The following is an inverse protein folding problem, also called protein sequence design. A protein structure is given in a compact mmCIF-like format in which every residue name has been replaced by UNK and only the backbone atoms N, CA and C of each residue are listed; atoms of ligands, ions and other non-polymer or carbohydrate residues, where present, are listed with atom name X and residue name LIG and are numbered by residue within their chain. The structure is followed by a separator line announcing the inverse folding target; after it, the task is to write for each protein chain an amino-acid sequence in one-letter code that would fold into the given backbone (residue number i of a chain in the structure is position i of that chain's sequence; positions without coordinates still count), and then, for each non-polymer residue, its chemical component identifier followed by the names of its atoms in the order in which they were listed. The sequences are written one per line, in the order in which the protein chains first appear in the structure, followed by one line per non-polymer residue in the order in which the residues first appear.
data_IF_089097937363
#
_entry.id   IF_089097937363
#
_cell.length_a   1.000
_cell.length_b   1.000
_cell.length_c   1.000
_cell.angle_alpha   90.00
_cell.angle_beta   90.00
_cell.angle_gamma   90.00
#
_symmetry.space_group_name_H-M   'P 1'
#
loop_
_entity.id
_entity.type
_entity.pdbx_description
1 polymer ?
#
# COMPACT_ATOMS: atom_id res chain seq x y z
N UNK A 1 -18.04 -23.02 -7.75
CA UNK A 1 -16.99 -21.00 -7.87
C UNK A 1 -16.06 -21.66 -9.39
N UNK A 2 -16.17 -21.39 -10.70
CA UNK A 2 -14.93 -21.49 -11.49
C UNK A 2 -13.66 -20.26 -11.15
N UNK A 3 -12.75 -20.94 -11.06
CA UNK A 3 -11.66 -20.18 -10.81
C UNK A 3 -11.60 -19.56 -12.37
N UNK A 4 -11.53 -18.79 -12.83
CA UNK A 4 -10.74 -18.92 -14.06
C UNK A 4 -9.64 -18.90 -14.49
N UNK A 5 -9.92 -19.63 -15.80
CA UNK A 5 -8.60 -20.38 -16.48
C UNK A 5 -7.67 -19.22 -17.04
N UNK A 6 -7.96 -17.85 -17.21
CA UNK A 6 -7.03 -16.93 -17.34
C UNK A 6 -5.95 -16.15 -16.66
N UNK A 7 -6.52 -16.24 -15.22
CA UNK A 7 -6.12 -16.33 -13.62
C UNK A 7 -4.60 -17.11 -13.46
N UNK A 8 -5.22 -18.51 -13.63
CA UNK A 8 -4.08 -19.26 -13.76
C UNK A 8 -3.28 -19.25 -14.61
N UNK A 9 -2.87 -18.80 -15.79
CA UNK A 9 -2.49 -19.19 -16.41
C UNK A 9 -1.22 -18.02 -16.83
N UNK A 10 -2.00 -16.47 -16.01
CA UNK A 10 -0.99 -15.59 -15.89
C UNK A 10 0.07 -15.91 -14.31
N UNK A 11 -0.77 -16.47 -13.48
CA UNK A 11 0.02 -16.95 -12.10
C UNK A 11 1.28 -17.93 -12.72
N UNK A 12 1.05 -18.88 -13.69
CA UNK A 12 2.34 -19.74 -14.17
C UNK A 12 3.32 -18.36 -15.03
N UNK A 13 2.90 -17.59 -15.68
CA UNK A 13 3.94 -16.93 -15.96
C UNK A 13 5.15 -15.84 -14.59
N UNK A 14 3.80 -15.58 -14.05
CA UNK A 14 4.70 -14.78 -12.73
C UNK A 14 5.85 -16.13 -11.93
N UNK A 15 5.18 -17.16 -11.83
CA UNK A 15 5.97 -18.06 -11.06
C UNK A 15 7.30 -18.41 -11.85
N UNK A 16 6.97 -18.70 -13.08
CA UNK A 16 8.15 -19.19 -14.28
C UNK A 16 9.30 -17.94 -14.07
N UNK A 17 8.49 -16.45 -14.46
CA UNK A 17 9.40 -15.19 -14.21
C UNK A 17 10.13 -15.33 -12.82
N UNK A 18 9.61 -15.53 -11.82
CA UNK A 18 10.36 -15.52 -10.34
C UNK A 18 11.42 -16.08 -10.31
N UNK A 19 11.29 -17.33 -10.88
CA UNK A 19 12.00 -19.07 -11.00
C UNK A 19 13.44 -18.09 -11.55
N UNK A 20 13.23 -17.72 -12.57
CA UNK A 20 14.45 -17.32 -13.72
C UNK A 20 14.93 -15.91 -12.91
N UNK A 21 14.12 -14.79 -11.93
CA UNK A 21 15.13 -14.09 -11.16
C UNK A 21 15.86 -14.61 -9.82
N UNK A 22 15.24 -15.13 -9.16
CA UNK A 22 15.73 -16.03 -8.53
C UNK A 22 17.10 -16.31 -8.56
N UNK A 23 16.98 -17.47 -9.82
CA UNK A 23 18.32 -17.65 -10.25
C UNK A 23 19.72 -16.72 -10.90
N UNK A 24 19.27 -15.70 -11.26
CA UNK A 24 20.10 -14.46 -11.54
C UNK A 24 20.47 -13.67 -10.51
N UNK A 25 19.69 -13.98 -9.22
CA UNK A 25 19.99 -12.80 -8.01
C UNK A 25 21.35 -14.01 -7.67
N UNK A 26 21.11 -15.33 -7.18
CA UNK A 26 21.76 -16.03 -6.78
C UNK A 26 23.31 -16.39 -7.36
N UNK A 27 23.62 -16.04 -8.75
CA UNK A 27 24.39 -16.04 -9.15
C UNK A 27 24.98 -14.71 -8.64
N UNK A 28 24.92 -13.82 -7.97
CA UNK A 28 25.35 -12.78 -7.54
C UNK A 28 25.89 -12.80 -6.02
N UNK A 29 25.66 -13.45 -5.07
CA UNK A 29 25.51 -14.66 -4.19
C UNK A 29 24.17 -13.90 -3.01
N UNK A 30 22.93 -13.88 -4.08
CA UNK A 30 21.98 -13.09 -3.45
C UNK A 30 20.70 -14.22 -3.17
N UNK A 31 20.34 -14.78 -1.88
CA UNK A 31 19.24 -15.83 -1.24
C UNK A 31 17.92 -14.56 -1.53
N UNK A 32 17.40 -15.02 -2.59
CA UNK A 32 16.11 -13.84 -2.57
C UNK A 32 14.78 -14.32 -2.12
N UNK A 33 15.35 -15.61 -1.01
CA UNK A 33 14.14 -16.14 -0.10
C UNK A 33 14.27 -15.51 1.32
N UNK A 34 15.63 -15.48 1.67
CA UNK A 34 16.15 -15.33 2.65
C UNK A 34 15.56 -13.41 2.75
N UNK A 35 15.58 -12.83 1.93
CA UNK A 35 15.21 -11.52 1.58
C UNK A 35 13.59 -11.02 1.36
N UNK A 36 12.74 -12.11 0.84
CA UNK A 36 11.68 -12.18 1.41
C UNK A 36 11.32 -12.08 2.45
N UNK A 37 11.82 -13.44 3.13
CA UNK A 37 11.09 -13.69 4.39
C UNK A 37 11.67 -12.39 5.56
N UNK A 38 12.79 -11.26 5.71
CA UNK A 38 13.13 -9.78 6.33
C UNK A 38 12.43 -8.81 6.13
N UNK A 39 11.72 -9.19 4.33
CA UNK A 39 10.56 -8.22 4.14
C UNK A 39 9.50 -8.15 4.78
N UNK A 40 8.76 -9.44 5.03
CA UNK A 40 7.59 -9.69 5.96
C UNK A 40 7.55 -9.03 7.02
N UNK A 41 8.84 -9.06 7.38
CA UNK A 41 9.05 -8.83 8.87
C UNK A 41 8.78 -7.14 9.56
N UNK A 42 9.58 -6.10 8.14
CA UNK A 42 9.25 -4.98 8.06
C UNK A 42 7.93 -4.32 8.12
N UNK A 43 7.41 -3.27 9.13
CA UNK A 43 6.46 -2.39 9.41
C UNK A 43 6.16 -1.07 9.02
N UNK A 44 5.60 -0.89 8.06
CA UNK A 44 5.37 0.35 7.30
C UNK A 44 4.27 1.17 7.88
N UNK A 45 4.73 1.76 9.11
CA UNK A 45 3.67 2.39 9.48
C UNK A 45 3.37 3.72 8.84
N UNK A 46 1.37 3.72 8.12
CA UNK A 46 0.96 4.10 7.13
C UNK A 46 0.59 5.77 7.93
N UNK A 47 1.03 7.07 7.46
CA UNK A 47 0.34 7.88 7.53
C UNK A 47 -1.32 8.58 7.44
N UNK A 48 -2.07 8.69 8.21
CA UNK A 48 -3.86 8.73 7.61
C UNK A 48 -3.82 10.16 7.22
N UNK A 49 -3.11 11.05 7.39
CA UNK A 49 -3.71 12.78 6.86
C UNK A 49 -3.17 12.37 5.24
N UNK A 50 -2.94 11.59 4.83
CA UNK A 50 -3.17 11.19 2.96
C UNK A 50 -4.91 11.37 2.86
N UNK A 51 -5.57 10.37 3.13
CA UNK A 51 -6.19 10.18 3.42
C UNK A 51 -7.68 11.49 3.35
N UNK A 52 -7.63 12.89 3.77
CA UNK A 52 -8.15 13.84 3.66
C UNK A 52 -7.61 15.23 3.64
N UNK A 53 -6.31 15.12 2.80
CA UNK A 53 -5.79 15.85 2.37
C UNK A 53 -5.07 17.03 3.89
N UNK A 54 -4.69 16.65 5.15
CA UNK A 54 -4.56 16.85 6.10
C UNK A 54 -5.45 17.78 6.59
N UNK A 55 -6.92 17.50 6.92
CA UNK A 55 -7.36 18.58 6.92
C UNK A 55 -7.92 18.39 8.59
N UNK A 56 -8.03 16.53 9.13
CA UNK A 56 -7.81 16.41 10.32
C UNK A 56 -9.75 16.54 10.66
N UNK A 57 -10.22 16.44 11.53
CA UNK A 57 -11.63 16.15 11.76
C UNK A 57 -12.06 17.05 13.11
N UNK A 58 -11.15 18.22 13.01
CA UNK A 58 -11.21 19.09 14.52
C UNK A 58 -12.64 20.20 13.61
N UNK A 59 -13.62 20.61 14.90
CA UNK A 59 -14.98 21.52 13.98
C UNK A 59 -14.27 23.00 13.65
N UNK A 60 -15.12 23.68 12.71
CA UNK A 60 -14.74 24.53 11.73
C UNK A 60 -13.93 25.93 12.24
N UNK A 61 -14.09 25.85 13.64
CA UNK A 61 -13.32 27.53 14.39
C UNK A 61 -11.76 26.96 14.54
N UNK A 62 -11.48 25.98 14.29
CA UNK A 62 -9.78 25.50 14.31
C UNK A 62 -8.97 26.15 12.67
N UNK A 63 -8.81 27.18 13.09
CA UNK A 63 -7.61 27.61 12.01
C UNK A 63 -6.61 27.08 11.79
N UNK A 64 -6.11 26.00 10.49
CA UNK A 64 -4.80 25.90 10.59
C UNK A 64 -3.89 26.91 10.30
N UNK A 65 -3.55 27.66 11.25
CA UNK A 65 -2.41 28.22 11.16
C UNK A 65 -1.50 27.80 10.48
N UNK A 66 -1.41 27.55 8.77
CA UNK A 66 -0.62 26.71 8.43
C UNK A 66 0.79 26.65 8.53
N UNK A 67 1.45 25.41 8.85
CA UNK A 67 2.72 25.50 9.40
C UNK A 67 3.72 25.00 8.25
N UNK A 68 3.03 25.68 7.14
CA UNK A 68 3.74 25.99 5.48
C UNK A 68 3.76 24.63 4.98
N UNK A 69 2.97 23.75 5.45
CA UNK A 69 2.45 22.42 4.45
C UNK A 69 1.02 22.61 4.19
N UNK A 70 1.31 22.01 2.59
CA UNK A 70 -0.25 22.33 1.86
C UNK A 70 0.01 20.59 1.07
N UNK A 71 -1.82 20.49 1.00
CA UNK A 71 -1.93 19.65 0.05
C UNK A 71 -2.27 20.33 -1.30
N UNK A 72 -2.32 19.77 -2.44
CA UNK A 72 -2.21 20.45 -4.09
C UNK A 72 -2.85 19.52 -4.52
N UNK A 73 -3.98 20.12 -5.21
CA UNK A 73 -4.83 19.27 -6.40
C UNK A 73 -6.34 19.03 -5.91
N UNK A 74 -6.77 19.11 -6.75
CA UNK A 74 -8.89 18.83 -6.09
C UNK A 74 -9.13 17.26 -6.85
N UNK A 75 -8.72 16.79 -6.63
CA UNK A 75 -9.06 14.95 -6.92
C UNK A 75 -10.33 14.66 -5.95
N UNK A 76 -11.00 14.17 -6.39
CA UNK A 76 -12.66 14.18 -5.75
C UNK A 76 -12.40 12.88 -4.92
N UNK A 77 -13.07 12.55 -3.81
CA UNK A 77 -13.47 11.88 -3.31
C UNK A 77 -12.58 11.12 -1.43
N UNK A 78 -11.45 12.58 -1.72
CA UNK A 78 -10.85 12.51 -0.05
C UNK A 78 -12.17 12.25 0.86
N UNK A 79 -11.58 11.64 2.16
CA UNK A 79 -12.34 11.23 3.35
C UNK A 79 -12.67 12.89 3.77
N UNK A 80 -13.98 13.11 4.42
CA UNK A 80 -14.24 14.03 5.18
C UNK A 80 -14.84 13.69 6.65
N UNK A 81 -15.07 12.15 7.00
CA UNK A 81 -15.42 11.66 8.56
C UNK A 81 -14.34 10.90 8.63
N UNK A 82 -14.47 10.50 10.29
CA UNK A 82 -13.91 9.01 10.64
C UNK A 82 -14.08 8.26 9.71
N UNK A 83 -15.10 7.71 9.85
CA UNK A 83 -15.50 6.64 9.45
C UNK A 83 -15.24 6.28 7.42
N UNK A 84 -15.23 7.52 6.82
CA UNK A 84 -14.56 7.07 5.57
C UNK A 84 -13.63 7.24 5.43
N UNK A 85 -12.53 7.69 6.44
CA UNK A 85 -11.15 7.61 6.49
C UNK A 85 -10.35 6.44 6.78
N UNK A 86 -11.22 5.45 7.57
CA UNK A 86 -11.11 3.86 8.51
C UNK A 86 -11.57 2.92 7.15
N UNK A 87 -12.43 3.12 6.05
CA UNK A 87 -12.89 2.80 5.05
C UNK A 87 -12.16 2.67 3.86
N UNK A 88 -11.09 3.92 3.71
CA UNK A 88 -10.44 4.11 2.78
C UNK A 88 -8.77 3.18 3.68
N UNK A 89 -8.53 3.42 4.10
CA UNK A 89 -7.36 2.78 5.46
C UNK A 89 -7.64 0.63 5.20
N UNK A 90 -8.46 0.81 5.11
CA UNK A 90 -9.27 -0.62 4.90
C UNK A 90 -8.82 -1.30 3.36
N UNK A 91 -9.34 -0.87 2.67
CA UNK A 91 -8.88 -0.46 1.10
C UNK A 91 -7.86 -0.79 0.99
N UNK A 92 -6.80 0.30 1.57
CA UNK A 92 -5.48 -0.10 0.84
C UNK A 92 -4.78 -1.03 1.63
N UNK A 93 -4.93 -1.56 2.97
CA UNK A 93 -4.57 -2.66 3.47
C UNK A 93 -5.06 -4.16 2.76
N UNK A 94 -6.17 -3.97 2.29
CA UNK A 94 -6.44 -4.85 1.88
C UNK A 94 -5.20 -5.40 0.40
N UNK A 95 -4.62 -4.34 -0.17
CA UNK A 95 -3.89 -4.38 -1.53
C UNK A 95 -2.25 -4.47 -1.30
N UNK A 96 -2.13 -3.71 -0.38
CA UNK A 96 -0.70 -3.81 0.47
C UNK A 96 -0.21 -5.44 0.78
N UNK A 97 0.96 -6.02 0.73
CA UNK A 97 1.33 -7.32 1.20
C UNK A 97 2.17 -7.22 2.63
N UNK A 98 1.85 -8.06 3.57
CA UNK A 98 2.75 -8.09 4.72
C UNK A 98 1.41 -7.74 5.68
N UNK A 99 1.82 -7.95 6.62
CA UNK A 99 0.95 -7.19 8.38
C UNK A 99 1.66 -6.22 8.97
N UNK A 100 0.76 -5.03 8.73
CA UNK A 100 1.22 -3.37 8.52
C UNK A 100 1.01 -3.19 10.31
#
# INVERSE_FOLDING_TARGET
MKTNNIETRSTKLIEKAYQTAKEQYAEIGVDTEEAMKKLDQIKISLHCWQADDVRGFETSNAKLDGGGIQATGNYPGRARTIDELRQDLEKVMSLLPGKH
#
